data_IF_604074406684
#
_entry.id   IF_604074406684
#
_cell.length_a   1.000
_cell.length_b   1.000
_cell.length_c   1.000
_cell.angle_alpha   90.00
_cell.angle_beta   90.00
_cell.angle_gamma   90.00
#
_symmetry.space_group_name_H-M   'P 1'
#
loop_
_entity.id
_entity.type
_entity.pdbx_description
1 polymer ?
#
# COMPACT_ATOMS: atom_id res chain seq x y z
N UNK A 1 -27.78 -37.58 1.68
CA UNK A 1 -28.21 -35.83 1.67
C UNK A 1 -27.77 -35.42 2.52
N UNK A 2 -26.20 -34.07 2.35
CA UNK A 2 -26.01 -32.84 2.59
C UNK A 2 -24.53 -32.63 2.04
N UNK A 3 -25.37 -31.81 1.23
CA UNK A 3 -24.52 -31.44 -0.23
C UNK A 3 -23.30 -30.14 0.52
N UNK A 4 -22.40 -30.43 0.65
CA UNK A 4 -21.35 -29.04 0.96
C UNK A 4 -21.56 -28.11 0.36
N UNK A 5 -21.51 -26.70 0.63
CA UNK A 5 -22.17 -25.71 -0.24
C UNK A 5 -20.40 -25.70 -1.06
N UNK A 6 -20.47 -25.53 -2.25
CA UNK A 6 -19.59 -25.27 -3.42
C UNK A 6 -19.42 -23.89 -3.13
N UNK A 7 -17.66 -24.08 -3.06
CA UNK A 7 -17.01 -22.67 -3.01
C UNK A 7 -17.38 -22.49 -4.52
N UNK A 8 -18.48 -22.12 -5.05
CA UNK A 8 -18.29 -21.71 -6.56
C UNK A 8 -18.75 -20.26 -6.10
N UNK A 9 -17.71 -19.59 -6.29
CA UNK A 9 -17.85 -18.27 -7.55
C UNK A 9 -16.55 -17.48 -7.17
N UNK A 10 -15.57 -17.44 -7.42
CA UNK A 10 -14.65 -16.58 -7.19
C UNK A 10 -14.65 -15.98 -9.36
N UNK A 11 -15.52 -14.87 -8.79
CA UNK A 11 -15.51 -13.85 -9.88
C UNK A 11 -13.97 -13.02 -10.05
N UNK A 12 -12.68 -13.94 -10.20
CA UNK A 12 -11.19 -12.58 -10.41
C UNK A 12 -11.66 -13.00 -11.99
N UNK A 13 -11.70 -11.62 -12.88
CA UNK A 13 -10.94 -11.14 -13.09
C UNK A 13 -11.30 -9.76 -13.08
N UNK A 14 -11.00 -8.55 -12.75
CA UNK A 14 -10.75 -7.03 -12.94
C UNK A 14 -9.42 -7.02 -13.19
N UNK A 15 -8.93 -7.34 -14.30
CA UNK A 15 -8.03 -6.67 -15.12
C UNK A 15 -8.70 -5.28 -15.21
N UNK A 16 -7.63 -4.57 -14.30
CA UNK A 16 -7.26 -3.25 -14.68
C UNK A 16 -6.94 -3.10 -15.64
N UNK A 17 -7.19 -2.14 -16.75
CA UNK A 17 -6.77 -2.40 -17.95
C UNK A 17 -5.02 -2.46 -17.60
N UNK A 18 -4.47 -3.02 -17.77
CA UNK A 18 -3.09 -3.06 -16.84
C UNK A 18 -2.17 -2.61 -18.00
N UNK A 19 -1.99 -1.48 -18.40
CA UNK A 19 -0.99 -0.68 -19.00
C UNK A 19 0.39 -1.32 -18.41
N UNK A 20 1.33 -1.84 -19.35
CA UNK A 20 2.57 -2.97 -18.96
C UNK A 20 2.95 -2.51 -18.38
N UNK A 21 3.13 -1.14 -17.62
CA UNK A 21 3.69 -0.59 -16.54
C UNK A 21 3.18 -0.47 -14.81
N UNK A 22 1.92 -1.20 -14.93
CA UNK A 22 1.79 -0.47 -13.12
C UNK A 22 2.07 -1.39 -12.27
N UNK A 23 2.27 -1.54 -11.42
CA UNK A 23 2.96 -2.72 -10.08
C UNK A 23 0.77 -2.44 -9.34
N UNK A 24 0.80 -3.45 -8.99
CA UNK A 24 -0.64 -3.45 -7.94
C UNK A 24 -0.20 -4.33 -7.05
N UNK A 25 -0.51 -4.02 -5.90
CA UNK A 25 -0.67 -4.78 -4.06
C UNK A 25 -1.55 -4.45 -4.01
N UNK A 26 -1.99 -5.85 -3.10
CA UNK A 26 -3.40 -6.18 -2.69
C UNK A 26 -3.07 -6.11 -1.22
N UNK A 27 -3.75 -5.24 -0.36
CA UNK A 27 -3.50 -5.00 1.41
C UNK A 27 -5.12 -5.82 1.62
N UNK A 28 -5.45 -6.11 3.23
CA UNK A 28 -6.42 -6.00 4.30
C UNK A 28 -6.11 -5.25 4.68
N UNK A 29 -6.84 -4.63 5.45
CA UNK A 29 -7.13 -3.71 6.85
C UNK A 29 -8.35 -3.28 7.41
N UNK A 30 -8.98 -3.59 8.24
CA UNK A 30 -10.47 -3.76 8.93
C UNK A 30 -11.68 -3.97 8.60
N UNK A 31 -11.21 -5.32 7.90
CA UNK A 31 -12.03 -6.08 6.67
C UNK A 31 -12.19 -5.41 5.49
N UNK A 32 -11.53 -4.37 5.11
CA UNK A 32 -11.15 -3.55 3.72
C UNK A 32 -10.02 -4.19 2.77
N UNK A 33 -10.46 -4.86 2.18
CA UNK A 33 -9.28 -4.69 0.52
C UNK A 33 -9.24 -3.58 0.32
N UNK A 34 -7.67 -3.27 0.44
CA UNK A 34 -7.49 -2.31 -0.41
C UNK A 34 -6.30 -2.65 -1.64
N UNK A 35 -6.14 -1.96 -2.80
CA UNK A 35 -5.47 -2.00 -3.55
C UNK A 35 -4.32 -0.93 -4.42
N UNK A 36 -3.22 -1.01 -4.02
CA UNK A 36 -2.58 -0.21 -4.20
C UNK A 36 -2.32 0.16 -5.71
N UNK A 37 -2.25 1.24 -6.25
CA UNK A 37 -1.66 0.82 -7.91
C UNK A 37 -0.59 2.34 -8.04
N UNK A 38 0.66 1.89 -8.83
CA UNK A 38 1.85 2.12 -8.57
C UNK A 38 1.67 2.58 -10.42
N UNK A 39 1.91 3.47 -10.80
CA UNK A 39 2.29 3.66 -11.91
C UNK A 39 4.17 3.68 -12.16
N UNK A 40 4.53 2.91 -12.74
CA UNK A 40 5.78 2.60 -12.57
C UNK A 40 6.33 2.21 -11.15
N UNK A 41 7.32 1.48 -11.09
CA UNK A 41 8.09 1.34 -10.10
C UNK A 41 8.95 2.38 -9.89
N UNK A 42 9.27 3.40 -8.91
CA UNK A 42 9.50 4.46 -8.23
C UNK A 42 8.55 6.03 -8.76
N UNK A 43 7.27 5.71 -9.30
CA UNK A 43 6.73 6.92 -8.84
C UNK A 43 6.20 7.15 -7.42
N UNK A 44 6.30 8.39 -7.47
CA UNK A 44 6.12 9.57 -6.21
C UNK A 44 4.60 9.48 -6.02
N UNK A 45 3.52 9.55 -6.64
CA UNK A 45 2.49 9.37 -6.77
C UNK A 45 1.79 8.00 -6.83
N UNK A 46 0.71 7.62 -6.16
CA UNK A 46 -0.11 6.60 -6.35
C UNK A 46 -1.34 6.86 -5.59
N UNK A 47 -2.60 5.86 -6.06
CA UNK A 47 -3.61 5.52 -5.73
C UNK A 47 -4.10 4.18 -4.57
N UNK A 48 -5.00 4.44 -3.76
CA UNK A 48 -5.43 3.17 -3.06
C UNK A 48 -6.90 3.37 -3.31
N UNK A 49 -7.30 2.22 -3.55
CA UNK A 49 -8.38 1.57 -3.83
C UNK A 49 -9.17 1.20 -2.83
N UNK A 50 -10.16 1.29 -2.01
CA UNK A 50 -11.35 -0.17 -1.05
C UNK A 50 -12.23 -0.63 -1.80
N UNK A 51 -12.20 -1.43 -1.41
CA UNK A 51 -13.38 -2.60 -1.78
C UNK A 51 -13.93 -3.06 -0.25
N UNK A 52 -15.04 -2.76 0.43
CA UNK A 52 -15.41 -3.40 1.35
C UNK A 52 -16.18 -4.86 1.85
N UNK A 53 -16.93 -5.20 0.57
CA UNK A 53 -17.19 -6.67 0.97
C UNK A 53 -17.02 -7.19 -0.83
N UNK A 54 -17.44 -8.43 -1.51
CA UNK A 54 -17.67 -9.10 -1.87
C UNK A 54 -18.35 -8.35 -3.36
N UNK A 55 -19.27 -7.61 -2.92
CA UNK A 55 -20.13 -7.39 -3.60
C UNK A 55 -20.05 -5.96 -3.91
N UNK A 56 -19.38 -4.93 -3.36
CA UNK A 56 -18.75 -3.83 -3.72
C UNK A 56 -17.89 -3.39 -4.42
N UNK A 57 -18.34 -2.35 -5.34
CA UNK A 57 -17.71 -1.73 -7.01
C UNK A 57 -16.19 -1.14 -5.75
N UNK A 58 -14.89 -1.38 -6.34
CA UNK A 58 -13.59 -0.86 -5.98
C UNK A 58 -13.83 0.94 -5.94
N UNK A 59 -13.65 1.22 -5.07
CA UNK A 59 -13.64 2.59 -5.20
C UNK A 59 -12.61 3.63 -4.64
N UNK A 60 -11.95 4.69 -5.15
CA UNK A 60 -10.83 5.49 -4.77
C UNK A 60 -11.00 5.96 -3.63
N UNK A 61 -10.25 5.38 -2.70
CA UNK A 61 -10.35 6.04 -1.12
C UNK A 61 -9.32 6.88 -1.31
N UNK A 62 -7.63 7.05 -1.19
CA UNK A 62 -6.79 7.68 -1.63
C UNK A 62 -6.21 8.12 -2.88
N UNK A 63 -5.49 9.23 -2.88
CA UNK A 63 -4.09 9.50 -3.75
C UNK A 63 -3.32 10.41 -3.18
N UNK A 64 -2.10 9.38 -2.89
CA UNK A 64 -0.98 10.06 -2.29
C UNK A 64 0.29 10.48 -3.31
N UNK A 65 0.53 11.34 -2.57
CA UNK A 65 1.64 12.11 -3.26
C UNK A 65 2.46 12.00 -2.30
N UNK A 66 4.15 11.95 -2.87
CA UNK A 66 5.20 12.04 -1.78
C UNK A 66 6.15 13.22 -1.75
N UNK A 67 5.90 13.71 -3.08
CA UNK A 67 6.82 14.93 -3.73
C UNK A 67 6.95 16.03 -2.66
N UNK A 68 6.09 16.43 -1.76
CA UNK A 68 6.34 17.68 -0.78
C UNK A 68 7.15 16.62 0.63
N UNK A 69 7.20 15.45 0.45
CA UNK A 69 8.45 14.65 1.54
C UNK A 69 9.69 14.67 1.21
N UNK A 70 9.58 14.16 -0.02
CA UNK A 70 10.52 13.15 -0.90
C UNK A 70 11.74 14.75 -1.13
N UNK A 71 11.32 16.18 -1.18
CA UNK A 71 12.21 17.33 -1.45
C UNK A 71 13.22 17.70 0.23
N UNK A 72 12.79 16.25 1.27
CA UNK A 72 13.87 16.30 2.40
C UNK A 72 14.66 15.11 1.94
N UNK A 73 14.94 14.30 1.37
CA UNK A 73 15.50 13.20 0.73
C UNK A 73 16.30 13.63 -0.49
N UNK A 74 17.92 13.17 -0.64
CA UNK A 74 19.01 13.15 -1.82
C UNK A 74 18.57 12.78 -3.35
N UNK A 75 18.31 13.47 -3.76
CA UNK A 75 17.55 13.18 -4.92
C UNK A 75 18.12 12.33 -5.88
N UNK A 76 19.21 11.56 -5.56
CA UNK A 76 20.28 10.57 -6.14
C UNK A 76 19.82 8.86 -5.26
N UNK A 77 18.61 8.99 -4.69
CA UNK A 77 19.25 7.73 -3.59
C UNK A 77 17.97 7.44 -3.92
N UNK A 78 16.43 7.80 -4.51
CA UNK A 78 15.45 7.11 -4.26
C UNK A 78 15.25 5.78 -5.16
N UNK A 79 15.94 4.61 -4.39
CA UNK A 79 16.01 3.20 -4.61
C UNK A 79 14.36 3.01 -4.01
N UNK A 80 13.35 2.43 -5.04
CA UNK A 80 12.17 2.04 -5.14
C UNK A 80 11.37 2.28 -3.93
N UNK A 81 10.39 2.67 -4.21
CA UNK A 81 8.70 3.06 -3.12
C UNK A 81 8.18 1.66 -2.59
N UNK A 82 8.30 0.85 -1.68
CA UNK A 82 7.81 -0.10 -0.91
C UNK A 82 7.22 -0.03 0.33
N UNK A 83 5.74 -0.44 -0.54
CA UNK A 83 4.80 -0.41 0.75
C UNK A 83 4.69 -1.67 1.21
N UNK A 84 4.68 -1.39 2.75
CA UNK A 84 4.77 -2.96 3.51
C UNK A 84 3.02 -2.71 4.23
N UNK A 85 2.46 -1.93 4.51
CA UNK A 85 1.23 -2.48 4.83
C UNK A 85 0.41 -0.88 4.24
N UNK A 86 -1.07 -1.07 4.49
CA UNK A 86 -1.79 -0.04 5.05
C UNK A 86 -3.07 0.06 6.01
N UNK A 87 -3.12 0.82 6.97
CA UNK A 87 -3.20 0.83 8.09
C UNK A 87 -4.35 1.79 8.49
N UNK A 88 -5.76 1.56 8.01
CA UNK A 88 -7.35 2.42 8.73
C UNK A 88 -7.34 2.41 10.09
N UNK A 89 -7.18 3.75 10.09
CA UNK A 89 -7.86 3.83 11.57
C UNK A 89 -9.30 4.18 11.66
N UNK A 90 -10.30 4.17 12.90
CA UNK A 90 -10.83 4.59 13.12
C UNK A 90 -11.90 5.94 12.37
N UNK A 91 -10.96 6.98 12.75
CA UNK A 91 -11.40 8.07 11.64
C UNK A 91 -10.28 7.89 10.56
N UNK A 92 -10.89 8.83 9.54
CA UNK A 92 -10.13 8.63 8.33
C UNK A 92 -8.65 9.47 8.93
N UNK A 93 -8.41 10.16 9.60
CA UNK A 93 -7.12 10.89 10.02
C UNK A 93 -6.14 10.09 10.61
N UNK A 94 -6.72 9.05 11.41
CA UNK A 94 -5.94 8.17 11.93
C UNK A 94 -5.32 7.18 11.11
N UNK A 95 -5.61 7.19 9.52
CA UNK A 95 -4.92 6.11 8.71
C UNK A 95 -3.54 6.41 8.28
N UNK A 96 -2.99 5.57 8.07
CA UNK A 96 -1.17 5.41 7.38
C UNK A 96 -0.94 4.57 6.43
N UNK A 97 0.14 4.78 6.17
CA UNK A 97 1.15 3.77 5.16
C UNK A 97 2.18 3.37 5.97
N UNK A 98 3.24 2.05 6.13
CA UNK A 98 4.29 1.69 6.27
C UNK A 98 4.45 1.67 5.34
N UNK A 99 5.78 2.23 4.86
CA UNK A 99 6.46 2.34 3.82
C UNK A 99 8.40 2.49 3.61
N UNK A 100 8.80 1.40 2.99
CA UNK A 100 10.34 2.16 2.62
C UNK A 100 10.62 3.04 1.80
N UNK A 101 11.63 4.26 2.59
CA UNK A 101 11.84 5.42 1.40
C UNK A 101 13.35 5.54 1.86
N UNK A 102 14.35 5.73 0.83
CA UNK A 102 15.41 5.56 1.12
C UNK A 102 15.88 5.34 2.42
N UNK A 103 16.18 3.33 2.26
CA UNK A 103 16.68 2.32 3.31
C UNK A 103 15.97 2.96 4.92
N UNK A 104 14.69 3.45 4.78
CA UNK A 104 14.29 3.94 6.54
C UNK A 104 12.94 3.10 5.94
N UNK A 105 12.29 2.84 6.84
CA UNK A 105 11.08 2.41 7.43
C UNK A 105 10.43 3.58 7.85
N UNK A 106 9.39 4.14 7.12
CA UNK A 106 8.77 5.18 7.43
C UNK A 106 7.06 4.92 7.75
N UNK A 107 6.51 5.72 8.55
CA UNK A 107 5.11 5.98 8.86
C UNK A 107 4.47 7.20 8.09
N UNK A 108 3.95 7.17 7.24
CA UNK A 108 3.41 8.13 6.25
C UNK A 108 1.87 8.33 6.56
N UNK A 109 1.58 9.36 7.48
CA UNK A 109 0.38 9.73 7.89
C UNK A 109 -0.43 10.23 6.39
N UNK A 110 -2.05 9.06 5.93
CA UNK A 110 -2.05 9.89 4.62
C UNK A 110 -3.07 11.34 4.67
N UNK A 111 -3.82 11.71 5.81
CA UNK A 111 -4.37 12.81 5.75
C UNK A 111 -3.52 14.59 5.93
N UNK A 112 -3.09 14.18 7.25
CA UNK A 112 -2.38 15.29 7.54
C UNK A 112 -0.61 15.02 6.79
N UNK A 113 -0.40 14.48 5.64
CA UNK A 113 0.74 14.07 4.45
C UNK A 113 2.14 14.24 5.91
N UNK A 114 2.21 13.82 7.13
CA UNK A 114 3.14 13.72 7.96
C UNK A 114 4.05 12.39 7.63
N UNK A 115 5.38 12.40 8.17
CA UNK A 115 6.00 11.53 7.76
C UNK A 115 7.04 11.52 9.42
N UNK A 116 6.80 10.21 9.53
CA UNK A 116 7.56 9.73 11.12
C UNK A 116 8.31 8.64 10.41
N UNK A 117 9.76 8.78 10.94
CA UNK A 117 10.90 7.37 10.70
C UNK A 117 10.55 6.62 12.05
N UNK A 118 10.26 5.46 11.71
CA UNK A 118 10.10 4.44 12.21
C UNK A 118 11.84 3.21 12.33
N UNK A 119 12.19 3.32 11.50
CA UNK A 119 13.52 2.75 11.54
C UNK A 119 14.40 3.36 10.44
N UNK A 120 15.47 3.39 11.23
CA UNK A 120 16.78 3.53 9.85
C UNK A 120 17.93 2.72 9.95
N UNK A 121 17.40 1.32 8.81
CA UNK A 121 18.86 1.17 8.37
C UNK A 121 19.57 1.40 7.69
N UNK A 122 20.65 1.75 8.30
CA UNK A 122 22.04 2.53 7.43
C UNK A 122 22.38 1.81 6.09
N UNK A 123 23.75 2.15 5.46
CA UNK A 123 23.63 1.19 4.15
C UNK A 123 23.56 0.00 3.82
N UNK A 124 23.08 -1.09 5.11
CA UNK A 124 22.56 -2.13 4.56
C UNK A 124 21.13 -1.94 3.56
N UNK A 125 21.31 -3.17 2.74
CA UNK A 125 20.75 -3.22 1.36
C UNK A 125 19.65 -3.96 2.01
N UNK A 126 18.03 -3.39 2.42
CA UNK A 126 16.92 -3.62 2.01
C UNK A 126 16.44 -3.97 1.00
N UNK A 127 16.07 -5.12 0.41
CA UNK A 127 15.86 -5.67 -0.83
C UNK A 127 14.38 -5.76 -0.54
N UNK A 128 13.75 -5.05 -0.95
CA UNK A 128 12.06 -4.47 -0.95
C UNK A 128 11.42 -5.52 -1.64
N UNK A 129 11.90 -6.77 -2.02
CA UNK A 129 11.53 -8.21 -2.38
C UNK A 129 11.46 -9.05 -0.96
N UNK A 130 12.26 -8.70 0.26
CA UNK A 130 12.41 -9.51 1.44
C UNK A 130 10.70 -9.21 1.95
N UNK A 131 9.62 -10.09 1.71
CA UNK A 131 8.69 -10.37 2.87
C UNK A 131 8.91 -10.00 4.40
N UNK A 132 8.05 -9.05 5.22
CA UNK A 132 7.89 -8.90 6.39
C UNK A 132 6.74 -9.51 6.79
N UNK A 133 6.42 -10.44 7.25
CA UNK A 133 5.52 -11.53 7.84
C UNK A 133 5.22 -10.38 8.85
N UNK A 134 3.49 -9.73 8.42
CA UNK A 134 2.27 -9.67 9.91
C UNK A 134 2.97 -8.30 10.86
N UNK A 135 2.28 -7.40 10.28
CA UNK A 135 2.22 -6.23 11.75
C UNK A 135 1.00 -6.95 12.54
N UNK A 136 0.46 -8.19 12.80
CA UNK A 136 -1.01 -8.32 13.35
C UNK A 136 -0.72 -8.36 14.44
N UNK A 137 -0.52 -7.14 15.26
CA UNK A 137 -0.37 -6.90 17.19
C UNK A 137 -0.85 -5.69 17.19
N UNK A 138 -0.85 -4.51 16.28
CA UNK A 138 -1.41 -3.02 16.86
C UNK A 138 -2.70 -2.68 16.25
#
# INVERSE_FOLDING_TARGET
>A
MNEHPVLTALPTPFIVDLKVDNVYRLFESRGCLLLLGLNKACSRHFTIYEKRNVYSEWSLKYIVNLDDIIKSFPRRWMECLCVYCIVLGEREEDSFLVMELDKKVVQYKIMSKTLNIISDSGDGILNCFQFIPSFDNV
#
